data_IF_361730479171
#
_entry.id   IF_361730479171
#
_cell.length_a   1.000
_cell.length_b   1.000
_cell.length_c   1.000
_cell.angle_alpha   90.00
_cell.angle_beta   90.00
_cell.angle_gamma   90.00
#
_symmetry.space_group_name_H-M   'P 1'
#
loop_
_entity.id
_entity.type
_entity.pdbx_description
1 polymer ?
#
# COMPACT_ATOMS: atom_id res chain seq x y z
N UNK A 1 -1.98 -7.05 -10.49
CA UNK A 1 -2.61 -7.57 -10.01
C UNK A 1 -4.39 -7.47 -10.22
N UNK A 2 -5.18 -8.27 -10.69
CA UNK A 2 -6.30 -7.44 -11.38
C UNK A 2 -8.00 -8.17 -10.32
N UNK A 3 -7.30 -7.98 -9.15
CA UNK A 3 -8.61 -8.40 -7.93
C UNK A 3 -9.14 -7.12 -7.47
N UNK A 4 -10.21 -6.82 -7.38
CA UNK A 4 -10.99 -5.83 -6.61
C UNK A 4 -10.81 -5.72 -5.00
N UNK A 5 -11.49 -4.42 -4.39
CA UNK A 5 -10.78 -4.68 -2.60
C UNK A 5 -11.80 -5.85 -2.31
N UNK A 6 -12.87 -5.89 -2.57
CA UNK A 6 -13.77 -7.29 -2.07
C UNK A 6 -12.95 -8.53 -2.01
N UNK A 7 -12.51 -8.75 -3.80
CA UNK A 7 -11.53 -9.86 -3.78
C UNK A 7 -10.30 -10.54 -2.26
N UNK A 8 -9.51 -9.44 -2.47
CA UNK A 8 -8.52 -9.05 -1.79
C UNK A 8 -8.86 -9.28 0.01
N UNK A 9 -9.92 -8.31 0.07
CA UNK A 9 -10.63 -8.50 1.52
C UNK A 9 -11.14 -10.09 2.24
N UNK A 10 -11.26 -10.67 0.90
CA UNK A 10 -11.93 -12.20 1.39
C UNK A 10 -10.71 -13.29 1.49
N UNK A 11 -9.19 -12.72 0.70
CA UNK A 11 -8.25 -13.39 0.72
C UNK A 11 -6.78 -12.92 0.90
N UNK A 12 -6.64 -12.01 0.43
CA UNK A 12 -4.95 -11.65 1.21
C UNK A 12 -4.82 -10.88 1.98
N UNK A 13 -5.77 -10.31 2.41
CA UNK A 13 -6.15 -8.98 3.57
C UNK A 13 -6.29 -9.73 4.89
N UNK A 14 -6.64 -10.97 4.70
CA UNK A 14 -7.10 -11.96 5.94
C UNK A 14 -5.57 -12.12 7.02
N UNK A 15 -4.55 -12.21 6.78
CA UNK A 15 -3.51 -12.06 7.58
C UNK A 15 -2.86 -11.08 8.28
N UNK A 16 -3.04 -9.74 7.07
CA UNK A 16 -2.83 -8.93 7.63
C UNK A 16 -3.89 -8.20 8.65
N UNK A 17 -5.37 -8.02 8.48
CA UNK A 17 -6.31 -8.22 9.69
C UNK A 17 -6.21 -8.04 11.01
N UNK A 18 -5.70 -9.48 10.89
CA UNK A 18 -5.80 -10.61 12.22
C UNK A 18 -4.24 -9.78 12.63
N UNK A 19 -3.39 -10.01 11.66
CA UNK A 19 -1.52 -8.64 12.47
C UNK A 19 -1.97 -7.81 13.35
N UNK A 20 -2.89 -6.55 12.78
CA UNK A 20 -3.36 -5.39 12.89
C UNK A 20 -4.33 -5.35 14.65
N UNK A 21 -5.34 -6.52 14.76
CA UNK A 21 -6.11 -7.07 15.46
C UNK A 21 -4.88 -7.57 16.44
N UNK A 22 -3.79 -7.64 16.73
CA UNK A 22 -3.03 -8.30 17.68
C UNK A 22 -1.63 -7.23 17.75
N UNK A 23 -2.27 -5.71 17.28
CA UNK A 23 -1.38 -4.93 17.55
C UNK A 23 0.28 -4.88 16.94
N UNK A 24 0.19 -5.24 15.28
CA UNK A 24 1.43 -4.93 14.54
C UNK A 24 1.90 -3.48 15.22
N UNK A 25 3.06 -3.14 15.08
CA UNK A 25 3.82 -2.00 14.69
C UNK A 25 3.62 -1.40 13.81
N UNK A 26 3.92 -2.16 12.82
CA UNK A 26 4.69 -1.23 11.43
C UNK A 26 4.18 -2.42 10.21
N UNK A 27 3.87 -1.68 9.00
CA UNK A 27 3.19 -2.25 7.98
C UNK A 27 3.68 -1.62 6.85
N UNK A 28 4.55 -2.82 5.79
CA UNK A 28 5.60 -2.68 4.91
C UNK A 28 4.65 -2.39 3.53
N UNK A 29 4.33 -2.20 2.53
CA UNK A 29 4.13 -1.70 1.21
C UNK A 29 4.76 -2.04 -0.06
N UNK A 30 4.51 -3.12 -0.40
CA UNK A 30 5.32 -3.61 -2.04
C UNK A 30 4.64 -2.53 -3.21
N UNK A 31 5.21 -2.60 -3.80
CA UNK A 31 5.18 -1.73 -5.12
C UNK A 31 4.44 -2.50 -6.08
N UNK A 32 2.75 -2.55 -5.85
CA UNK A 32 1.94 -3.91 -6.60
C UNK A 32 1.25 -2.63 -7.27
N UNK A 33 0.72 -2.66 -8.42
CA UNK A 33 -0.15 -1.92 -9.33
C UNK A 33 -1.65 -2.77 -9.18
N UNK A 34 -2.49 -2.22 -8.77
CA UNK A 34 -3.99 -2.96 -8.67
C UNK A 34 -5.40 -1.77 -9.31
N UNK A 35 -5.35 -2.13 -10.39
CA UNK A 35 -6.08 -1.58 -11.97
C UNK A 35 -7.37 -1.06 -10.73
N UNK A 36 -8.01 -2.35 -10.73
CA UNK A 36 -9.20 -2.32 -9.70
C UNK A 36 -9.34 -1.38 -8.91
N UNK A 37 -8.35 -0.86 -8.02
CA UNK A 37 -8.35 0.14 -7.14
C UNK A 37 -8.12 1.66 -7.29
N UNK A 38 -6.68 0.89 -7.73
CA UNK A 38 -5.62 2.79 -8.46
C UNK A 38 -5.25 1.94 -9.71
N UNK A 39 -5.78 2.33 -10.71
CA UNK A 39 -5.02 2.21 -12.27
C UNK A 39 -3.54 2.86 -12.37
N UNK A 40 -3.60 3.97 -11.51
CA UNK A 40 -2.38 5.01 -12.07
C UNK A 40 -0.99 4.94 -11.13
N UNK A 41 -1.18 4.23 -9.73
CA UNK A 41 -0.35 4.33 -9.11
C UNK A 41 -0.52 2.89 -8.09
N UNK A 42 1.44 2.10 -8.05
CA UNK A 42 1.48 1.33 -7.44
C UNK A 42 0.78 1.33 -5.85
N UNK A 43 0.64 0.55 -5.37
CA UNK A 43 0.41 0.32 -3.58
C UNK A 43 1.04 1.21 -2.85
N UNK A 44 2.40 1.38 -2.97
CA UNK A 44 2.72 2.15 -2.19
C UNK A 44 2.43 3.85 -2.31
N UNK A 45 2.44 3.80 -3.64
CA UNK A 45 2.16 5.52 -4.08
C UNK A 45 0.95 5.63 -3.82
N UNK A 46 -0.24 5.10 -3.50
CA UNK A 46 -2.01 5.06 -3.92
C UNK A 46 -2.50 5.47 -2.73
N UNK A 47 -3.00 6.49 -2.44
CA UNK A 47 -3.73 7.38 -1.42
C UNK A 47 -5.08 6.11 -1.29
N UNK A 48 -5.24 5.77 -2.18
CA UNK A 48 -6.64 4.93 -2.06
C UNK A 48 -6.24 3.42 -1.59
N UNK A 49 -4.86 3.05 -1.37
CA UNK A 49 -4.47 1.58 -0.81
C UNK A 49 -3.88 2.05 0.60
N UNK A 50 -3.14 3.40 1.04
CA UNK A 50 -2.47 3.32 2.56
C UNK A 50 -3.32 4.06 3.16
N UNK A 51 -4.08 5.18 2.76
CA UNK A 51 -4.86 6.07 3.07
C UNK A 51 -6.20 5.28 3.58
N UNK A 52 -6.55 5.20 2.70
CA UNK A 52 -8.12 4.74 2.54
C UNK A 52 -8.77 3.45 2.81
N UNK A 53 -7.60 2.21 2.53
CA UNK A 53 -7.98 0.94 2.95
C UNK A 53 -7.28 0.73 4.22
N UNK A 54 -5.70 0.76 4.42
CA UNK A 54 -5.02 0.30 5.54
C UNK A 54 -5.33 1.23 6.78
N UNK A 55 -4.84 3.04 6.72
CA UNK A 55 -5.16 3.60 7.38
C UNK A 55 -6.51 3.37 7.99
N UNK A 56 -8.08 3.79 7.06
CA UNK A 56 -8.94 4.11 7.66
C UNK A 56 -9.90 3.00 7.75
N UNK A 57 -10.42 1.57 6.29
CA UNK A 57 -11.00 0.85 6.46
C UNK A 57 -10.62 -0.61 7.60
N UNK A 58 -9.13 -0.87 7.62
CA UNK A 58 -8.10 -1.58 8.16
C UNK A 58 -8.16 -1.26 9.87
N UNK A 59 -7.96 0.63 10.29
CA UNK A 59 -7.79 0.91 11.04
C UNK A 59 -6.50 1.16 11.92
N UNK A 60 -5.34 1.10 10.35
CA UNK A 60 -3.79 0.91 11.18
C UNK A 60 -3.49 1.96 11.78
N UNK A 61 -2.78 2.29 12.84
CA UNK A 61 -2.82 3.78 13.50
C UNK A 61 -0.98 3.62 13.33
N UNK A 62 0.04 2.48 13.41
CA UNK A 62 1.19 2.01 13.60
C UNK A 62 2.02 3.00 12.23
N UNK A 63 3.43 2.32 12.10
CA UNK A 63 4.28 3.27 11.14
C UNK A 63 4.10 2.03 10.10
N UNK A 64 3.61 3.14 8.88
CA UNK A 64 3.60 2.68 7.54
C UNK A 64 5.17 2.89 6.41
N UNK A 65 6.19 2.16 6.02
CA UNK A 65 6.84 2.14 5.52
C UNK A 65 6.46 1.74 3.54
N UNK A 66 7.30 2.05 2.87
CA UNK A 66 7.52 1.16 1.51
C UNK A 66 8.20 0.67 1.47
N UNK A 67 8.33 -0.79 0.48
CA UNK A 67 9.19 -1.56 0.01
C UNK A 67 10.28 -1.27 -0.69
N UNK A 68 11.38 -0.99 -0.96
CA UNK A 68 12.80 -0.59 -1.39
C UNK A 68 12.56 0.14 -3.01
N UNK A 69 12.36 1.42 -2.77
CA UNK A 69 11.82 2.46 -3.55
C UNK A 69 13.27 2.62 -4.68
N UNK A 70 14.13 2.50 -4.30
CA UNK A 70 14.99 1.94 -5.94
C UNK A 70 14.90 0.89 -6.76
N UNK A 71 14.25 -0.01 -6.03
CA UNK A 71 13.51 -1.42 -7.28
C UNK A 71 13.22 -1.10 -8.60
N UNK A 72 13.91 -1.73 -9.40
CA UNK A 72 12.94 -1.40 -10.89
C UNK A 72 11.62 -1.05 -11.03
N UNK A 73 11.08 -1.47 -10.20
CA UNK A 73 9.38 -1.47 -10.62
C UNK A 73 8.90 -0.27 -10.03
N UNK A 74 9.71 0.29 -9.39
CA UNK A 74 9.49 1.91 -8.83
C UNK A 74 10.56 2.77 -10.02
N UNK A 75 11.62 2.73 -10.19
CA UNK A 75 12.98 3.41 -10.96
C UNK A 75 12.40 3.33 -12.31
N UNK A 76 12.46 2.48 -12.40
CA UNK A 76 11.98 2.49 -14.35
C UNK A 76 10.48 3.23 -14.89
N UNK A 77 9.94 3.70 -13.50
CA UNK A 77 8.72 3.97 -13.92
C UNK A 77 8.39 5.85 -13.39
N UNK A 78 9.05 5.80 -12.29
CA UNK A 78 9.16 7.12 -11.61
C UNK A 78 10.26 7.49 -10.98
N UNK A 79 10.71 8.86 -10.91
CA UNK A 79 11.79 9.37 -10.47
C UNK A 79 11.95 9.32 -8.82
N UNK A 80 13.01 9.27 -8.16
CA UNK A 80 12.50 8.48 -6.89
C UNK A 80 12.41 9.54 -5.84
N UNK A 81 12.75 11.13 -6.36
CA UNK A 81 12.39 12.30 -5.41
C UNK A 81 10.92 12.03 -5.59
N UNK A 82 10.48 12.14 -6.82
CA UNK A 82 8.77 12.55 -7.09
C UNK A 82 7.84 10.96 -6.60
N UNK A 83 8.86 9.85 -6.78
CA UNK A 83 8.17 8.68 -5.93
C UNK A 83 8.02 8.68 -4.48
N UNK A 84 9.12 9.17 -3.86
CA UNK A 84 9.35 9.06 -2.56
C UNK A 84 7.85 10.38 -1.80
N UNK A 85 8.30 11.62 -2.33
CA UNK A 85 7.32 12.30 -2.31
C UNK A 85 5.94 12.11 -2.40
N UNK A 86 5.66 11.38 -2.83
CA UNK A 86 4.39 10.70 -3.39
C UNK A 86 3.95 9.60 -2.46
N UNK A 87 4.70 9.12 -1.95
CA UNK A 87 4.17 7.73 -0.84
C UNK A 87 3.93 8.21 0.66
N UNK A 88 4.52 9.84 0.75
CA UNK A 88 4.71 10.44 1.96
C UNK A 88 2.99 10.95 1.83
N UNK A 89 2.21 11.53 0.50
CA UNK A 89 1.00 12.34 0.44
C UNK A 89 0.08 11.29 -0.15
N UNK A 90 0.77 9.64 -0.33
CA UNK A 90 -0.22 8.54 0.02
C UNK A 90 -0.36 8.01 1.32
N UNK A 91 0.30 8.58 2.57
CA UNK A 91 -0.25 8.06 3.84
C UNK A 91 0.96 7.51 4.55
N UNK A 92 2.02 6.60 4.05
CA UNK A 92 2.86 5.94 5.08
C UNK A 92 3.57 7.15 5.60
#
# INVERSE_FOLDING_TARGET
VYKSYNDLKAFELVPFRNAIKQNADVVMIAHILLPKIDSNYPSSMSKKVVTNILRNDMQFNGVVMTDDMTMDAIRKHFNLANASVRSIQAGT
#
